data_IF_743971133181
#
_entry.id   IF_743971133181
#
_cell.length_a   1.000
_cell.length_b   1.000
_cell.length_c   1.000
_cell.angle_alpha   90.00
_cell.angle_beta   90.00
_cell.angle_gamma   90.00
#
_symmetry.space_group_name_H-M   'P 1'
#
loop_
_entity.id
_entity.type
_entity.pdbx_description
1 polymer ?
#
# COMPACT_ATOMS: atom_id res chain seq x y z
N UNK A 1 9.12 7.09 40.46
CA UNK A 1 9.28 6.56 38.76
C UNK A 1 9.55 7.79 37.91
N UNK A 2 10.32 8.04 37.72
CA UNK A 2 11.03 9.24 37.08
C UNK A 2 10.04 9.13 35.31
N UNK A 3 9.78 9.73 34.51
CA UNK A 3 8.89 10.11 32.96
C UNK A 3 10.77 9.49 32.16
N UNK A 4 11.54 9.58 32.50
CA UNK A 4 12.65 9.07 32.02
C UNK A 4 12.48 7.02 32.05
N UNK A 5 12.80 7.27 33.40
CA UNK A 5 12.47 5.26 33.52
C UNK A 5 10.96 4.84 33.11
N UNK A 6 10.09 5.50 32.57
CA UNK A 6 8.91 4.96 32.34
C UNK A 6 9.10 4.49 30.66
N UNK A 7 9.77 5.81 30.16
CA UNK A 7 9.36 5.82 28.51
C UNK A 7 11.00 4.53 28.36
N UNK A 8 11.79 4.73 29.33
CA UNK A 8 12.92 3.29 29.16
C UNK A 8 12.28 1.96 29.66
N UNK A 9 11.66 1.90 29.95
CA UNK A 9 10.57 0.22 30.75
C UNK A 9 9.41 0.38 29.25
N UNK A 10 8.99 1.40 28.67
CA UNK A 10 8.35 1.50 27.22
C UNK A 10 8.65 0.93 26.27
N UNK A 11 10.13 0.93 25.83
CA UNK A 11 10.67 0.48 24.80
C UNK A 11 11.40 -0.70 25.29
N UNK A 12 11.53 -1.05 26.10
CA UNK A 12 11.77 -2.22 26.51
C UNK A 12 10.89 -3.68 26.17
N UNK A 13 10.09 -3.50 26.84
CA UNK A 13 8.32 -3.94 26.49
C UNK A 13 8.35 -4.39 25.18
N UNK A 14 8.17 -2.93 24.24
CA UNK A 14 8.38 -2.85 22.94
C UNK A 14 9.21 -3.98 22.42
N UNK A 15 10.46 -3.60 22.43
CA UNK A 15 11.25 -4.17 22.05
C UNK A 15 11.25 -5.97 22.58
N UNK A 16 10.60 -6.44 23.68
CA UNK A 16 10.39 -7.74 24.48
C UNK A 16 8.98 -8.13 23.68
N UNK A 17 8.33 -7.09 22.83
CA UNK A 17 6.77 -7.90 21.97
C UNK A 17 7.42 -8.12 20.48
N UNK A 18 8.22 -7.44 20.13
CA UNK A 18 9.36 -8.05 18.64
C UNK A 18 9.83 -9.56 19.05
N UNK A 19 10.63 -9.56 20.35
CA UNK A 19 11.09 -10.88 20.32
C UNK A 19 10.43 -12.40 20.11
N UNK A 20 8.87 -11.99 20.81
CA UNK A 20 7.94 -12.97 20.62
C UNK A 20 7.69 -13.19 19.48
N UNK A 21 7.80 -11.98 18.23
CA UNK A 21 7.53 -12.55 17.00
C UNK A 21 8.57 -12.01 15.97
N UNK A 22 9.96 -12.55 15.87
CA UNK A 22 10.81 -12.51 15.53
C UNK A 22 10.69 -12.20 14.28
N UNK A 23 11.04 -11.18 13.86
CA UNK A 23 11.23 -10.24 12.37
C UNK A 23 12.30 -9.60 12.03
N UNK A 24 12.35 -10.04 10.23
CA UNK A 24 14.01 -9.31 10.17
C UNK A 24 13.66 -8.01 9.96
N UNK A 25 14.04 -7.05 10.29
CA UNK A 25 14.02 -5.20 9.84
C UNK A 25 14.26 -5.25 8.47
N UNK A 26 14.31 -6.03 7.35
CA UNK A 26 14.91 -6.08 6.04
C UNK A 26 13.41 -6.68 5.31
N UNK A 27 12.65 -7.04 6.62
CA UNK A 27 11.44 -8.06 6.04
C UNK A 27 10.13 -7.22 5.55
N UNK A 28 9.10 -7.18 4.55
CA UNK A 28 8.20 -5.79 4.58
C UNK A 28 7.24 -7.12 5.35
N UNK A 29 6.10 -5.95 5.68
CA UNK A 29 5.08 -6.13 6.17
C UNK A 29 3.80 -5.68 5.11
N UNK A 30 3.57 -6.84 4.88
CA UNK A 30 2.19 -7.10 4.11
C UNK A 30 0.61 -6.61 4.42
N UNK A 31 0.42 -5.06 4.93
CA UNK A 31 -0.42 -4.65 5.70
C UNK A 31 -0.68 -3.27 5.25
N UNK A 32 -1.97 -2.86 5.07
CA UNK A 32 -2.59 -1.45 4.76
C UNK A 32 -2.94 -1.22 6.01
N UNK A 33 -2.51 0.05 7.00
CA UNK A 33 -2.37 0.41 7.89
C UNK A 33 -3.65 1.30 7.62
N UNK A 34 -3.76 2.21 8.94
CA UNK A 34 -4.58 3.61 9.10
C UNK A 34 -3.39 4.85 9.17
N UNK A 35 -3.87 5.37 8.38
CA UNK A 35 -2.87 6.99 8.42
C UNK A 35 -2.67 7.25 9.50
N UNK A 36 -3.48 7.71 10.30
CA UNK A 36 -3.30 8.27 11.45
C UNK A 36 -2.19 7.22 12.41
N UNK A 37 -1.93 6.10 12.08
CA UNK A 37 -1.05 5.72 12.37
C UNK A 37 -0.34 5.28 12.24
N UNK A 38 -0.08 5.02 11.25
CA UNK A 38 1.44 4.94 10.54
C UNK A 38 1.75 5.59 8.89
N UNK A 39 2.58 6.44 8.40
CA UNK A 39 2.73 7.20 7.22
C UNK A 39 2.36 6.74 6.05
N UNK A 40 3.05 5.33 6.01
CA UNK A 40 3.33 4.12 5.07
C UNK A 40 2.92 3.31 4.69
N UNK A 41 1.61 2.47 3.87
CA UNK A 41 2.01 1.23 3.74
C UNK A 41 2.69 0.44 3.17
N UNK A 42 3.04 -0.98 3.15
CA UNK A 42 3.52 -1.57 2.54
C UNK A 42 5.30 -1.69 2.99
N UNK A 43 5.95 -1.18 4.33
CA UNK A 43 7.10 -0.43 4.17
C UNK A 43 7.43 -2.24 4.73
N UNK A 44 9.20 -2.20 5.09
CA UNK A 44 9.81 -2.69 6.08
C UNK A 44 9.84 -2.60 7.47
N UNK A 45 9.89 -3.59 7.90
CA UNK A 45 9.67 -3.74 9.30
C UNK A 45 10.60 -2.29 9.98
N UNK A 46 11.82 -2.04 9.61
CA UNK A 46 12.56 -1.08 10.09
C UNK A 46 12.24 0.45 10.18
N UNK A 47 11.06 0.31 9.15
CA UNK A 47 10.19 2.00 8.78
C UNK A 47 9.14 1.71 9.87
N UNK A 48 8.19 0.80 10.21
CA UNK A 48 7.40 0.92 11.52
C UNK A 48 7.96 1.07 12.60
N UNK A 49 9.03 0.38 13.28
CA UNK A 49 10.11 0.37 13.78
C UNK A 49 10.76 1.97 14.63
N UNK A 50 10.64 2.60 13.24
CA UNK A 50 11.33 3.93 13.35
C UNK A 50 10.00 5.25 13.89
N UNK A 51 9.24 4.83 13.29
CA UNK A 51 7.77 5.48 13.33
C UNK A 51 7.25 5.73 14.93
N UNK A 52 7.54 4.18 15.12
CA UNK A 52 7.11 3.80 16.50
C UNK A 52 8.19 4.68 17.77
N UNK A 53 9.47 4.54 17.58
CA UNK A 53 10.71 5.25 18.15
C UNK A 53 10.27 6.54 18.22
N UNK A 54 9.54 7.39 16.64
CA UNK A 54 9.60 8.56 17.00
C UNK A 54 8.39 9.21 17.73
N UNK A 55 7.16 8.47 17.74
CA UNK A 55 6.19 8.67 18.77
C UNK A 55 6.25 8.35 20.11
N UNK A 56 7.49 7.66 20.23
CA UNK A 56 8.07 7.49 22.51
C UNK A 56 8.94 8.82 22.39
N UNK A 57 9.45 8.88 21.34
CA UNK A 57 10.25 10.31 21.60
C UNK A 57 9.52 11.78 21.49
N UNK A 58 8.78 11.79 20.96
CA UNK A 58 7.88 13.10 20.93
C UNK A 58 6.74 12.41 22.95
N UNK A 59 6.38 11.63 23.00
CA UNK A 59 5.90 11.55 24.12
C UNK A 59 7.29 11.90 25.43
N UNK A 60 8.42 11.13 25.36
CA UNK A 60 9.67 11.92 26.14
C UNK A 60 9.45 13.52 26.14
N UNK A 61 9.47 14.10 25.03
CA UNK A 61 9.38 15.48 24.88
C UNK A 61 8.50 16.41 25.64
N UNK A 62 7.08 15.82 25.80
CA UNK A 62 6.05 16.28 26.21
C UNK A 62 6.17 16.97 27.94
N UNK A 63 5.94 18.14 28.28
CA UNK A 63 5.73 18.81 29.49
C UNK A 63 5.02 18.19 30.32
N UNK A 64 4.73 18.22 31.55
CA UNK A 64 3.92 17.89 32.50
C UNK A 64 2.48 18.77 32.26
N UNK A 65 2.51 19.85 32.05
CA UNK A 65 1.42 20.58 31.38
C UNK A 65 0.24 19.91 29.94
N UNK A 66 1.33 19.40 28.86
CA UNK A 66 0.44 18.64 28.05
C UNK A 66 -0.33 17.58 28.17
N UNK A 67 -0.94 17.46 29.29
CA UNK A 67 -1.69 15.84 29.40
C UNK A 67 -2.50 15.55 28.35
N UNK A 68 -3.20 16.42 27.51
CA UNK A 68 -4.07 15.55 26.29
C UNK A 68 -3.61 15.01 25.35
N UNK A 69 -2.19 16.08 25.54
CA UNK A 69 -1.22 15.55 23.63
C UNK A 69 -0.32 14.62 24.33
N UNK A 70 -0.56 14.15 25.82
CA UNK A 70 0.55 12.82 26.39
C UNK A 70 -0.84 11.75 26.26
N UNK A 71 -1.46 11.45 26.24
CA UNK A 71 -3.05 11.16 26.27
C UNK A 71 -2.60 10.38 24.50
N UNK A 72 -3.05 11.63 23.83
CA UNK A 72 -3.31 11.54 22.15
C UNK A 72 -1.63 10.10 22.14
N UNK A 73 -0.74 10.79 22.17
CA UNK A 73 0.52 9.90 21.48
C UNK A 73 0.75 8.78 22.49
N UNK A 74 0.35 8.49 23.75
CA UNK A 74 0.10 7.24 24.37
C UNK A 74 -0.97 6.65 23.95
N UNK A 75 -1.77 6.60 23.35
CA UNK A 75 -3.59 5.88 22.61
C UNK A 75 -2.73 5.83 21.28
N UNK A 76 -2.13 6.28 20.72
CA UNK A 76 -1.36 6.14 19.28
C UNK A 76 -0.23 5.32 19.67
N UNK A 77 0.87 5.33 20.13
CA UNK A 77 1.74 4.19 20.42
C UNK A 77 1.57 2.73 20.66
N UNK A 78 -0.12 2.62 21.50
CA UNK A 78 -0.52 1.73 21.61
C UNK A 78 -1.08 0.87 20.63
N UNK A 79 -2.02 1.58 19.97
CA UNK A 79 -2.41 1.44 18.46
C UNK A 79 -1.68 1.16 17.13
N UNK A 80 -0.44 1.68 16.82
CA UNK A 80 0.67 1.39 16.20
C UNK A 80 1.32 0.14 16.89
N UNK A 81 1.41 0.14 17.86
CA UNK A 81 2.25 -1.37 18.55
C UNK A 81 0.92 -2.38 18.28
N UNK A 82 -0.22 -2.26 18.20
CA UNK A 82 -1.10 -3.51 18.36
C UNK A 82 -1.48 -3.56 16.72
N UNK A 83 -1.30 -2.38 15.82
CA UNK A 83 -1.84 -2.54 14.99
C UNK A 83 -0.32 -3.53 14.05
N UNK A 84 0.90 -3.34 14.48
CA UNK A 84 1.80 -4.21 13.55
C UNK A 84 2.43 -5.59 14.08
N UNK A 85 1.88 -5.92 15.66
CA UNK A 85 1.85 -7.18 15.92
C UNK A 85 0.82 -7.86 15.31
N UNK A 86 -0.61 -7.51 15.41
CA UNK A 86 -1.54 -8.02 14.51
C UNK A 86 -0.88 -7.91 12.99
N UNK A 87 -0.39 -7.40 12.43
CA UNK A 87 0.03 -7.34 11.10
C UNK A 87 0.92 -8.57 10.62
N UNK A 88 2.19 -8.62 11.80
CA UNK A 88 3.07 -9.80 11.63
C UNK A 88 2.60 -10.97 12.21
N UNK A 89 1.48 -10.86 13.11
CA UNK A 89 0.57 -12.44 13.56
C UNK A 89 0.02 -12.79 12.33
N UNK A 90 -0.43 -12.34 11.53
CA UNK A 90 -1.48 -12.33 10.28
C UNK A 90 -0.41 -12.73 9.37
N UNK A 91 1.01 -12.58 9.27
CA UNK A 91 1.45 -12.75 8.27
C UNK A 91 2.23 -14.14 8.70
N UNK A 92 2.12 -14.13 9.52
CA UNK A 92 3.08 -15.75 10.11
C UNK A 92 1.82 -17.18 10.25
N UNK A 93 0.56 -16.57 10.19
CA UNK A 93 0.24 -17.52 10.45
C UNK A 93 -0.61 -17.94 9.02
N UNK A 94 -0.94 -16.85 7.79
CA UNK A 94 -0.39 -17.12 6.19
C UNK A 94 0.54 -18.15 6.13
N UNK A 95 1.61 -17.90 7.03
CA UNK A 95 2.75 -19.32 5.92
C UNK A 95 2.84 -19.86 6.86
N UNK A 96 1.92 -20.50 7.90
CA UNK A 96 1.59 -21.93 8.73
C UNK A 96 0.47 -22.56 7.52
N UNK A 97 -0.55 -21.83 7.22
CA UNK A 97 -1.38 -22.61 6.36
C UNK A 97 -1.26 -22.51 5.14
N UNK A 98 -0.10 -21.88 4.71
CA UNK A 98 0.36 -22.24 3.65
C UNK A 98 1.61 -23.31 3.21
N UNK A 99 0.63 -24.80 2.77
CA UNK A 99 1.11 -25.78 2.02
C UNK A 99 2.13 -25.14 0.69
N UNK A 100 3.15 -25.38 1.32
CA UNK A 100 4.80 -25.38 0.13
C UNK A 100 4.39 -23.82 -0.85
N UNK A 101 5.36 -23.10 -0.28
CA UNK A 101 6.02 -22.03 -1.36
C UNK A 101 6.83 -22.81 -2.44
N UNK A 102 5.77 -23.88 -3.08
CA UNK A 102 5.46 -23.61 -4.79
C UNK A 102 5.12 -22.12 -4.55
N UNK A 103 6.61 -21.42 -5.52
CA UNK A 103 7.11 -20.18 -5.93
C UNK A 103 5.53 -20.47 -6.86
N UNK A 104 4.45 -19.72 -6.60
CA UNK A 104 3.35 -19.76 -7.76
C UNK A 104 4.10 -18.85 -9.06
N UNK A 105 4.70 -19.09 -9.99
CA UNK A 105 5.11 -18.48 -11.18
C UNK A 105 4.37 -16.86 -10.82
N UNK A 106 4.96 -15.77 -10.40
CA UNK A 106 4.28 -14.59 -11.37
C UNK A 106 3.44 -15.31 -12.43
N UNK A 107 2.50 -14.70 -12.27
CA UNK A 107 1.65 -15.10 -13.86
C UNK A 107 2.32 -14.08 -14.25
N UNK A 108 2.05 -14.99 -16.28
CA UNK A 108 2.86 -14.15 -17.30
C UNK A 108 2.48 -12.67 -17.15
N UNK A 109 1.06 -12.68 -16.22
CA UNK A 109 0.42 -10.98 -16.13
C UNK A 109 0.94 -10.11 -15.02
N UNK A 110 1.27 -10.59 -13.73
CA UNK A 110 2.06 -10.36 -12.53
C UNK A 110 3.53 -9.67 -13.01
N UNK A 111 4.30 -10.44 -13.76
CA UNK A 111 5.49 -10.19 -14.50
C UNK A 111 5.68 -9.04 -15.48
N UNK A 112 4.82 -8.77 -16.13
CA UNK A 112 4.69 -7.94 -17.22
C UNK A 112 3.98 -6.85 -16.32
N UNK A 113 2.79 -6.79 -15.42
CA UNK A 113 2.95 -5.33 -14.63
C UNK A 113 3.92 -4.42 -14.19
N UNK A 114 4.57 -5.83 -13.31
CA UNK A 114 5.91 -5.43 -13.06
C UNK A 114 6.91 -4.40 -14.08
N UNK A 115 7.18 -5.35 -15.04
CA UNK A 115 7.65 -5.21 -16.11
C UNK A 115 7.64 -3.78 -16.69
N UNK A 116 6.48 -3.11 -16.72
CA UNK A 116 5.91 -2.24 -17.41
C UNK A 116 6.82 -1.11 -16.49
N UNK A 117 6.23 -1.03 -15.31
CA UNK A 117 6.93 0.00 -14.30
C UNK A 117 8.44 0.20 -14.34
N UNK A 118 9.05 -0.98 -15.11
CA UNK A 118 10.57 -0.42 -15.05
C UNK A 118 10.87 -0.14 -15.87
N UNK A 119 10.70 0.25 -17.05
CA UNK A 119 10.45 0.78 -18.50
C UNK A 119 10.52 2.36 -18.10
N UNK A 120 11.28 3.04 -19.17
CA UNK A 120 11.77 4.25 -19.28
C UNK A 120 10.63 5.22 -19.38
N UNK A 121 10.19 6.29 -19.18
CA UNK A 121 9.07 7.07 -18.92
C UNK A 121 8.39 6.99 -20.43
N UNK A 122 9.07 7.48 -21.84
CA UNK A 122 8.42 7.11 -22.88
C UNK A 122 7.77 5.63 -23.13
N UNK A 123 8.51 4.45 -23.13
CA UNK A 123 7.87 3.17 -22.90
C UNK A 123 6.91 2.51 -22.17
N UNK A 124 6.90 3.09 -20.93
CA UNK A 124 5.69 2.90 -20.17
C UNK A 124 4.38 3.68 -20.48
N UNK A 125 4.28 4.90 -20.95
CA UNK A 125 3.63 5.73 -21.54
C UNK A 125 2.94 5.09 -23.07
N UNK A 126 3.36 4.10 -23.88
CA UNK A 126 2.90 3.72 -24.93
C UNK A 126 2.66 2.38 -24.59
N UNK A 127 2.74 1.71 -23.93
CA UNK A 127 2.10 0.50 -22.73
C UNK A 127 0.83 0.90 -21.78
N UNK A 128 0.75 2.18 -21.60
CA UNK A 128 -0.50 2.68 -21.14
C UNK A 128 -1.36 2.41 -21.98
N UNK A 129 -1.22 3.69 -23.41
CA UNK A 129 -2.13 3.28 -24.64
C UNK A 129 -2.25 2.00 -25.20
N UNK A 130 -1.46 1.21 -25.12
CA UNK A 130 -1.84 0.03 -25.64
C UNK A 130 -3.00 -0.82 -24.75
N UNK A 131 -2.98 -0.75 -23.24
CA UNK A 131 -4.08 -1.00 -22.54
C UNK A 131 -5.47 -0.11 -22.37
N UNK A 132 -4.76 1.31 -22.17
CA UNK A 132 -6.53 1.89 -22.64
C UNK A 132 -6.90 1.44 -23.96
N UNK A 133 -6.37 1.06 -24.96
CA UNK A 133 -7.26 0.79 -26.68
C UNK A 133 -7.82 -0.84 -25.76
N UNK A 134 -7.00 -1.77 -25.05
CA UNK A 134 -7.95 -2.98 -25.13
C UNK A 134 -8.48 -2.89 -23.70
N UNK A 135 -8.95 -1.73 -22.57
CA UNK A 135 -9.50 -1.73 -21.87
C UNK A 135 -11.26 -0.76 -22.36
N UNK A 136 -10.98 -0.18 -23.72
CA UNK A 136 -11.81 0.40 -24.79
C UNK A 136 -12.22 -0.88 -25.14
N UNK A 137 -11.72 -1.70 -25.76
CA UNK A 137 -12.05 -2.63 -27.04
C UNK A 137 -13.18 -3.79 -26.14
N UNK A 138 -12.80 -4.15 -25.00
CA UNK A 138 -13.22 -4.93 -23.99
C UNK A 138 -14.61 -3.98 -23.01
N UNK A 139 -14.62 -3.23 -23.04
CA UNK A 139 -16.16 -2.10 -22.92
C UNK A 139 -17.18 -2.46 -23.82
N UNK A 140 -16.51 -2.16 -24.84
CA UNK A 140 -17.29 -2.10 -26.50
C UNK A 140 -17.92 -3.86 -26.52
N UNK A 141 -17.53 -4.63 -26.25
CA UNK A 141 -17.85 -5.90 -26.46
C UNK A 141 -18.46 -6.47 -25.00
N UNK A 142 -18.31 -5.49 -23.89
CA UNK A 142 -19.00 -6.05 -22.55
C UNK A 142 -20.72 -5.12 -22.83
N UNK A 143 -20.32 -4.52 -23.45
CA UNK A 143 -21.94 -3.54 -24.30
C UNK A 143 -22.62 -4.38 -24.87
N UNK A 144 -21.42 -4.47 -26.36
CA UNK A 144 -22.34 -5.49 -27.14
C UNK A 144 -23.15 -6.74 -26.15
N UNK A 145 -22.24 -7.57 -25.50
CA UNK A 145 -22.78 -8.53 -24.68
C UNK A 145 -24.02 -7.93 -23.90
N UNK A 146 -24.07 -7.08 -23.16
CA UNK A 146 -25.30 -6.24 -22.53
C UNK A 146 -26.44 -5.80 -23.40
N UNK A 147 -26.42 -5.75 -24.51
CA UNK A 147 -27.55 -5.45 -25.76
C UNK A 147 -27.89 -6.71 -26.57
N UNK A 148 -27.44 -7.95 -26.53
CA UNK A 148 -27.53 -9.20 -26.90
C UNK A 148 -28.37 -10.15 -25.57
N UNK A 149 -27.92 -10.02 -24.30
CA UNK A 149 -28.10 -10.72 -23.04
C UNK A 149 -30.32 -10.21 -23.12
N UNK A 150 -30.91 -11.38 -22.78
CA UNK A 150 -32.36 -11.43 -22.97
C UNK A 150 -32.47 -11.61 -21.22
N UNK A 151 -31.54 -11.94 -20.43
CA UNK A 151 -32.32 -12.36 -19.08
C UNK A 151 -31.62 -11.19 -18.32
N UNK A 152 -32.57 -10.84 -17.43
CA UNK A 152 -32.31 -9.33 -16.68
C UNK A 152 -30.90 -9.89 -15.60
N UNK A 153 -30.82 -10.80 -14.91
CA UNK A 153 -29.73 -11.60 -14.40
C UNK A 153 -28.19 -10.96 -14.82
N UNK A 154 -28.33 -11.55 -15.91
CA UNK A 154 -27.17 -11.33 -17.06
C UNK A 154 -26.79 -9.89 -17.05
N UNK A 155 -27.94 -9.35 -17.61
CA UNK A 155 -27.64 -7.63 -17.64
C UNK A 155 -26.90 -7.39 -16.77
N UNK A 156 -27.87 -7.27 -15.22
CA UNK A 156 -27.20 -6.89 -14.05
C UNK A 156 -25.66 -7.11 -13.87
N UNK A 157 -25.19 -8.75 -14.38
CA UNK A 157 -23.63 -8.99 -14.08
C UNK A 157 -23.11 -8.00 -15.03
N UNK A 158 -23.21 -7.86 -16.26
CA UNK A 158 -22.68 -7.29 -17.30
C UNK A 158 -22.15 -5.66 -17.00
N UNK A 159 -24.03 -5.34 -16.54
CA UNK A 159 -23.69 -3.57 -16.07
C UNK A 159 -22.55 -3.48 -15.00
N UNK A 160 -22.55 -3.97 -14.21
CA UNK A 160 -21.15 -4.29 -12.55
C UNK A 160 -20.03 -4.69 -13.32
N UNK A 161 -19.50 -5.32 -14.72
CA UNK A 161 -18.27 -5.75 -15.33
C UNK A 161 -18.36 -4.73 -16.40
N UNK A 162 -19.16 -4.23 -17.03
CA UNK A 162 -18.76 -2.68 -17.31
C UNK A 162 -18.05 -1.78 -16.62
N UNK A 163 -19.02 -1.33 -15.55
CA UNK A 163 -18.56 -0.59 -14.60
C UNK A 163 -16.95 -0.38 -13.83
N UNK A 164 -16.91 -1.84 -13.35
CA UNK A 164 -15.78 -2.34 -13.11
C UNK A 164 -14.49 -2.00 -14.15
N UNK A 165 -14.90 -2.22 -15.47
CA UNK A 165 -14.12 -2.27 -16.22
C UNK A 165 -13.75 -0.50 -16.74
N UNK A 166 -14.77 0.34 -17.01
CA UNK A 166 -14.68 1.97 -16.55
C UNK A 166 -14.11 2.54 -15.84
N UNK A 167 -13.86 1.82 -14.31
CA UNK A 167 -13.00 2.09 -13.24
C UNK A 167 -11.88 2.41 -13.48
N UNK A 168 -10.86 0.96 -14.57
CA UNK A 168 -10.06 0.59 -14.24
C UNK A 168 -9.08 1.37 -15.35
N UNK A 169 -10.55 1.83 -16.64
CA UNK A 169 -9.82 3.00 -17.75
C UNK A 169 -9.70 4.02 -16.67
N UNK A 170 -10.36 4.43 -16.17
CA UNK A 170 -10.16 6.33 -15.80
C UNK A 170 -8.91 6.40 -15.23
N UNK A 171 -8.53 4.87 -14.31
CA UNK A 171 -7.47 4.99 -13.36
C UNK A 171 -5.83 4.60 -14.45
N UNK A 172 -6.53 4.33 -15.39
CA UNK A 172 -5.32 3.98 -16.88
C UNK A 172 -5.12 5.96 -17.43
N UNK A 173 -6.07 6.24 -17.66
CA UNK A 173 -5.84 7.45 -17.84
C UNK A 173 -5.35 8.76 -16.97
N UNK A 174 -5.50 8.19 -15.71
CA UNK A 174 -4.93 9.06 -14.66
C UNK A 174 -3.47 9.19 -14.74
N UNK A 175 -3.12 7.50 -14.89
CA UNK A 175 -1.58 7.54 -14.84
C UNK A 175 -1.12 7.67 -16.10
N UNK A 176 -1.49 7.70 -17.13
CA UNK A 176 -1.21 8.63 -18.54
C UNK A 176 -0.68 9.97 -18.76
N UNK A 177 -1.52 10.64 -17.97
CA UNK A 177 -1.53 12.34 -17.68
C UNK A 177 -0.28 12.95 -17.28
N UNK A 178 -0.61 12.26 -15.86
CA UNK A 178 0.69 11.97 -14.68
C UNK A 178 2.14 11.97 -15.59
N UNK A 179 2.01 10.56 -16.48
CA UNK A 179 3.53 10.70 -16.86
C UNK A 179 3.83 11.62 -17.82
N UNK A 180 2.94 11.77 -18.59
CA UNK A 180 3.08 13.13 -19.74
C UNK A 180 3.22 14.51 -19.42
N UNK A 181 2.91 14.58 -17.91
CA UNK A 181 3.18 15.96 -17.20
C UNK A 181 4.74 15.94 -16.97
N UNK A 182 4.70 14.49 -16.33
CA UNK A 182 6.30 14.72 -15.72
C UNK A 182 7.01 14.32 -17.13
N UNK A 183 7.08 14.29 -18.18
CA UNK A 183 7.77 14.02 -19.42
C UNK A 183 8.59 15.55 -19.59
N UNK A 184 7.27 16.34 -20.14
CA UNK A 184 6.81 17.51 -20.56
C UNK A 184 7.79 18.67 -19.46
N UNK A 185 7.67 18.09 -17.91
CA UNK A 185 8.70 19.04 -17.44
C UNK A 185 9.94 18.27 -17.62
N UNK A 186 9.97 17.11 -17.32
CA UNK A 186 11.87 17.18 -17.90
C UNK A 186 12.18 17.33 -19.15
N UNK A 187 11.83 17.54 -20.66
CA UNK A 187 12.00 18.42 -21.65
C UNK A 187 12.26 19.66 -21.25
N UNK A 188 11.16 20.40 -20.72
CA UNK A 188 11.35 22.06 -20.46
C UNK A 188 12.83 21.99 -19.78
N UNK A 189 13.39 21.26 -18.49
CA UNK A 189 14.11 21.65 -18.01
C UNK A 189 15.62 21.26 -18.27
N UNK A 190 15.33 20.32 -20.16
CA UNK A 190 16.55 19.74 -20.74
C UNK A 190 16.94 21.07 -21.53
N UNK A 191 15.73 21.48 -21.89
CA UNK A 191 15.81 22.50 -23.07
C UNK A 191 16.66 24.09 -22.29
N UNK A 192 16.53 24.61 -21.43
CA UNK A 192 16.33 25.31 -20.35
C UNK A 192 18.16 25.18 -19.78
N UNK A 193 18.95 24.25 -20.47
CA UNK A 193 20.19 24.39 -20.60
C UNK A 193 20.80 24.56 -22.08
#
# INVERSE_FOLDING_TARGET
MNKTQLIQALRQKISQCYQQYPMSDTEKIYAKFDRTLFSEDFQLFKFYRTELDSTLAQIARLQENEQAQCQFYSEKLLAQLQALLDAIKQQKSRKTTQHNPQKVPLTAKDKQQHAIHRLPPRERLEKYYEALQALNAKIEQQQDQYFQAQEELEKQRLQQLIAHTQQRRARCLEAIELLEGYLALEQSQKNDK
#
